data_IF_017872622359
#
_entry.id   IF_017872622359
#
_cell.length_a   1.000
_cell.length_b   1.000
_cell.length_c   1.000
_cell.angle_alpha   90.00
_cell.angle_beta   90.00
_cell.angle_gamma   90.00
#
_symmetry.space_group_name_H-M   'P 1'
#
loop_
_entity.id
_entity.type
_entity.pdbx_description
1 polymer ?
#
# COMPACT_ATOMS: atom_id res chain seq x y z
N UNK A 1 -33.21 6.19 0.72
CA UNK A 1 -32.73 7.72 -0.10
C UNK A 1 -31.96 8.43 0.16
N UNK A 2 -30.81 8.33 -0.79
CA UNK A 2 -29.71 9.53 -0.99
C UNK A 2 -29.58 11.00 0.05
N UNK A 3 -28.16 11.34 0.24
CA UNK A 3 -28.34 12.65 0.52
C UNK A 3 -28.55 13.52 0.07
N UNK A 4 -28.42 13.81 -1.04
CA UNK A 4 -29.05 14.34 -2.23
C UNK A 4 -30.65 14.54 -2.00
N UNK A 5 -31.37 13.89 -2.16
CA UNK A 5 -32.76 13.32 -1.52
C UNK A 5 -33.64 14.34 -0.47
N UNK A 6 -32.84 14.16 0.30
CA UNK A 6 -33.49 15.07 1.73
C UNK A 6 -32.98 16.64 1.45
N UNK A 7 -31.94 16.80 1.13
CA UNK A 7 -31.37 18.33 0.70
C UNK A 7 -32.69 18.82 -0.79
N UNK A 8 -33.20 18.32 -1.25
CA UNK A 8 -33.71 18.96 -2.20
C UNK A 8 -35.75 18.84 -2.15
N UNK A 9 -35.47 17.49 -1.06
CA UNK A 9 -37.07 18.18 0.12
C UNK A 9 -37.13 19.08 0.59
N UNK A 10 -36.07 19.59 1.60
CA UNK A 10 -36.20 20.35 2.82
C UNK A 10 -35.53 21.93 1.51
N UNK A 11 -34.91 21.69 0.27
CA UNK A 11 -35.01 22.96 -0.43
C UNK A 11 -36.35 23.40 -0.97
N UNK A 12 -37.62 22.64 -1.03
CA UNK A 12 -39.05 22.71 -1.67
C UNK A 12 -39.91 22.87 -0.30
N UNK A 13 -40.01 22.55 0.24
CA UNK A 13 -40.46 22.72 1.69
C UNK A 13 -39.77 24.43 2.30
N UNK A 14 -39.07 24.48 2.02
CA UNK A 14 -38.07 25.67 2.74
C UNK A 14 -38.85 26.87 1.61
N UNK A 15 -39.13 26.53 0.31
CA UNK A 15 -39.61 27.67 -0.50
C UNK A 15 -41.46 28.00 -0.56
N UNK A 16 -42.10 26.39 -0.27
CA UNK A 16 -43.10 26.31 0.62
C UNK A 16 -43.63 27.41 1.55
N UNK A 17 -42.71 26.90 2.10
CA UNK A 17 -43.34 27.78 3.53
C UNK A 17 -42.35 29.46 3.73
N UNK A 18 -41.92 29.83 2.89
CA UNK A 18 -41.21 31.59 2.56
C UNK A 18 -42.95 32.10 1.72
N UNK A 19 -43.48 30.82 0.86
CA UNK A 19 -44.49 31.71 -0.06
C UNK A 19 -45.61 31.43 0.74
N UNK A 20 -45.55 30.56 1.58
CA UNK A 20 -47.14 30.78 2.62
C UNK A 20 -47.41 32.23 2.96
N UNK A 21 -45.47 31.92 3.87
CA UNK A 21 -45.96 33.72 4.67
C UNK A 21 -46.17 34.89 3.90
N UNK A 22 -45.88 34.60 2.44
CA UNK A 22 -46.34 36.09 1.71
C UNK A 22 -47.41 36.27 1.04
N UNK A 23 -48.34 34.85 0.97
CA UNK A 23 -50.14 34.94 0.79
C UNK A 23 -50.51 35.33 2.15
N UNK A 24 -50.03 35.94 3.46
CA UNK A 24 -50.74 35.85 4.30
C UNK A 24 -50.26 37.59 4.90
N UNK A 25 -48.88 38.25 4.77
CA UNK A 25 -48.39 39.44 4.87
C UNK A 25 -48.57 40.46 3.90
N UNK A 26 -49.00 40.65 2.36
CA UNK A 26 -48.78 41.83 1.54
C UNK A 26 -47.24 42.11 1.07
N UNK A 27 -46.35 41.45 1.65
CA UNK A 27 -44.53 41.56 0.94
C UNK A 27 -44.71 41.34 -0.84
N UNK A 28 -43.69 42.62 -1.21
CA UNK A 28 -43.55 42.34 -2.09
C UNK A 28 -42.12 41.62 -2.27
N UNK A 29 -41.79 40.52 -3.49
CA UNK A 29 -40.53 39.86 -3.47
C UNK A 29 -39.85 40.24 -4.34
N UNK A 30 -38.83 40.49 -3.85
CA UNK A 30 -37.22 40.86 -4.49
C UNK A 30 -37.02 39.67 -5.07
N UNK A 31 -36.54 39.00 -5.95
CA UNK A 31 -35.90 37.93 -6.55
C UNK A 31 -34.19 37.98 -6.20
N UNK A 32 -33.78 37.19 -5.29
CA UNK A 32 -32.49 37.16 -4.80
C UNK A 32 -31.92 35.70 -5.55
N UNK A 33 -31.58 36.16 -6.87
CA UNK A 33 -30.92 35.18 -7.48
C UNK A 33 -29.26 35.09 -7.55
N UNK A 34 -28.71 35.23 -5.85
CA UNK A 34 -27.29 34.76 -5.93
C UNK A 34 -27.17 34.67 -4.17
N UNK A 35 -27.19 33.73 -3.55
CA UNK A 35 -26.45 33.37 -2.43
C UNK A 35 -25.00 33.53 -2.37
N UNK A 36 -24.48 34.10 -2.10
CA UNK A 36 -23.11 34.53 -1.53
C UNK A 36 -23.24 34.81 -0.43
N UNK A 37 -22.53 33.94 0.45
CA UNK A 37 -22.37 34.67 2.04
C UNK A 37 -21.16 35.72 2.15
N UNK A 38 -21.56 36.63 1.60
CA UNK A 38 -20.63 38.05 1.96
C UNK A 38 -21.83 38.65 2.08
N UNK A 39 -22.02 39.78 2.90
CA UNK A 39 -22.30 40.48 3.90
C UNK A 39 -23.34 40.72 2.76
N UNK A 40 -24.78 40.48 3.23
CA UNK A 40 -26.52 40.84 2.95
C UNK A 40 -26.21 42.41 3.52
N UNK A 41 -26.44 43.26 2.59
CA UNK A 41 -26.25 44.59 3.35
C UNK A 41 -27.63 44.81 3.41
N UNK A 42 -27.89 45.68 4.51
CA UNK A 42 -29.53 45.63 5.14
C UNK A 42 -30.46 46.25 4.10
N UNK A 43 -30.74 45.67 4.02
CA UNK A 43 -32.46 46.22 2.94
C UNK A 43 -33.50 46.84 4.16
N UNK A 44 -33.05 48.87 4.01
CA UNK A 44 -34.29 49.48 5.31
C UNK A 44 -35.09 49.47 3.92
N UNK A 45 -36.00 48.80 5.02
CA UNK A 45 -37.70 48.93 4.94
C UNK A 45 -37.96 50.25 5.90
N UNK A 46 -38.31 51.42 4.80
CA UNK A 46 -38.74 52.51 5.33
C UNK A 46 -40.35 52.41 5.65
N UNK A 47 -40.69 52.08 7.03
CA UNK A 47 -42.26 52.04 7.25
C UNK A 47 -42.48 53.56 8.10
N UNK A 48 -43.46 53.88 8.01
CA UNK A 48 -43.43 55.47 9.19
C UNK A 48 -43.41 55.41 10.54
N UNK A 49 -42.88 54.61 10.43
CA UNK A 49 -41.88 54.54 11.92
C UNK A 49 -40.57 54.53 11.66
N UNK A 50 -39.78 55.15 11.63
CA UNK A 50 -38.20 55.13 11.27
C UNK A 50 -37.43 53.97 12.67
N UNK A 51 -37.68 52.63 11.79
CA UNK A 51 -36.73 51.29 12.70
C UNK A 51 -36.03 50.63 11.55
N UNK A 52 -35.00 50.94 11.67
CA UNK A 52 -34.34 50.26 10.68
C UNK A 52 -33.40 49.08 11.37
N UNK A 53 -33.82 47.89 10.58
CA UNK A 53 -33.19 46.72 11.58
C UNK A 53 -32.35 46.16 10.42
N UNK A 54 -30.83 46.15 11.11
CA UNK A 54 -29.64 45.81 10.82
C UNK A 54 -29.79 44.48 10.80
N UNK A 55 -29.80 43.73 9.93
CA UNK A 55 -29.50 42.14 9.89
C UNK A 55 -28.28 41.79 9.81
N UNK A 56 -27.50 41.20 10.46
CA UNK A 56 -25.92 40.46 10.51
C UNK A 56 -26.35 39.30 10.42
N UNK A 57 -25.54 38.51 9.48
CA UNK A 57 -25.63 37.24 9.00
C UNK A 57 -24.71 36.57 10.57
N UNK A 58 -25.29 35.59 10.98
CA UNK A 58 -24.44 34.92 12.05
C UNK A 58 -23.57 33.98 11.50
N UNK A 59 -23.63 33.65 9.63
CA UNK A 59 -22.86 32.84 9.50
C UNK A 59 -21.24 33.43 9.12
N UNK A 60 -20.12 32.57 9.37
CA UNK A 60 -19.05 32.89 9.09
C UNK A 60 -18.44 31.38 8.00
N UNK A 61 -17.63 31.56 7.14
CA UNK A 61 -16.86 30.81 6.51
C UNK A 61 -14.97 31.21 6.31
N UNK A 62 -14.69 29.74 6.76
CA UNK A 62 -12.95 29.93 6.87
C UNK A 62 -12.39 28.70 5.71
N UNK A 63 -11.27 29.12 4.69
CA UNK A 63 -11.07 27.81 3.98
C UNK A 63 -9.95 27.50 4.92
N UNK A 64 -9.46 26.26 4.89
CA UNK A 64 -8.42 25.61 5.17
C UNK A 64 -7.61 24.21 4.14
N UNK A 65 -6.59 24.47 4.24
CA UNK A 65 -6.06 23.48 3.34
C UNK A 65 -5.80 22.54 4.40
N UNK A 66 -6.12 20.73 3.49
CA UNK A 66 -5.62 19.51 3.77
C UNK A 66 -4.49 18.88 3.13
N UNK A 67 -3.65 18.67 3.62
CA UNK A 67 -2.28 18.34 2.58
C UNK A 67 -2.31 16.48 2.44
N UNK A 68 -2.77 16.02 1.30
CA UNK A 68 -2.07 14.30 1.74
C UNK A 68 -0.96 13.72 0.76
N UNK A 69 -0.24 12.76 1.11
CA UNK A 69 1.08 12.23 0.22
C UNK A 69 0.53 11.18 -0.65
N UNK A 70 1.10 11.67 -1.87
CA UNK A 70 0.83 10.43 -2.77
C UNK A 70 2.06 9.64 -2.90
N UNK A 71 1.96 8.61 -2.87
CA UNK A 71 3.48 7.47 -2.30
C UNK A 71 3.70 7.83 -3.66
N UNK A 72 4.88 7.84 -4.08
CA UNK A 72 6.01 7.05 -5.62
C UNK A 72 5.81 5.80 -5.64
N UNK A 73 6.08 5.05 -6.75
CA UNK A 73 6.03 3.91 -6.94
C UNK A 73 7.27 3.43 -7.35
N UNK A 74 7.80 1.99 -7.12
CA UNK A 74 9.19 2.06 -7.65
C UNK A 74 8.83 0.90 -9.10
N UNK A 75 9.56 1.61 -10.15
CA UNK A 75 9.63 1.08 -11.46
C UNK A 75 10.84 -0.11 -11.73
N UNK A 76 10.91 -1.29 -12.15
CA UNK A 76 11.95 -1.88 -12.36
C UNK A 76 12.27 -1.67 -14.03
N UNK A 77 13.46 -1.40 -14.51
CA UNK A 77 14.31 -1.54 -15.58
C UNK A 77 15.11 -2.77 -15.72
N UNK A 78 15.08 -3.50 -16.39
CA UNK A 78 15.84 -4.95 -16.48
C UNK A 78 17.01 -4.73 -17.64
N UNK A 79 17.72 -4.87 -17.00
CA UNK A 79 19.21 -4.62 -17.68
C UNK A 79 20.29 -6.25 -17.83
N UNK A 80 20.04 -6.52 -19.31
CA UNK A 80 20.85 -7.36 -19.36
C UNK A 80 22.24 -7.59 -19.36
N UNK A 81 23.02 -6.47 -19.33
CA UNK A 81 24.25 -6.15 -19.18
C UNK A 81 25.09 -6.58 -17.56
N UNK A 82 23.88 -6.42 -16.59
CA UNK A 82 24.22 -6.66 -15.03
C UNK A 82 23.76 -8.40 -14.79
N UNK A 83 24.85 -8.29 -14.34
CA UNK A 83 25.01 -10.13 -13.07
C UNK A 83 22.76 -10.29 -12.04
N UNK A 84 22.47 -11.22 -12.91
CA UNK A 84 21.12 -10.96 -12.07
C UNK A 84 20.96 -11.04 -10.43
N UNK A 85 22.04 -11.47 -9.98
CA UNK A 85 22.39 -11.78 -8.72
C UNK A 85 23.04 -10.52 -7.64
N UNK A 86 23.34 -9.25 -8.45
CA UNK A 86 23.55 -8.28 -8.26
C UNK A 86 22.99 -7.21 -7.83
N UNK A 87 23.06 -6.49 -6.54
CA UNK A 87 21.70 -5.71 -5.77
C UNK A 87 21.42 -4.60 -6.88
N UNK A 88 20.63 -4.44 -6.94
CA UNK A 88 19.27 -3.39 -7.57
C UNK A 88 19.90 -1.91 -7.62
N UNK A 89 20.62 -1.22 -8.77
CA UNK A 89 20.53 -0.15 -8.82
C UNK A 89 19.84 1.16 -8.89
N UNK A 90 19.83 2.05 -7.94
CA UNK A 90 18.36 2.82 -7.62
C UNK A 90 19.38 3.92 -9.27
N UNK A 91 18.81 3.91 -10.38
CA UNK A 91 18.60 5.13 -11.63
C UNK A 91 18.39 6.19 -11.15
N UNK A 92 16.96 6.44 -10.80
CA UNK A 92 16.31 7.93 -10.54
C UNK A 92 15.60 7.53 -9.01
N UNK A 93 15.38 8.73 -8.60
CA UNK A 93 15.35 8.55 -7.41
C UNK A 93 13.65 9.29 -7.78
N UNK A 94 12.76 7.98 -6.38
CA UNK A 94 11.28 8.75 -6.48
C UNK A 94 11.08 9.89 -5.78
N UNK A 95 10.02 10.27 -6.02
CA UNK A 95 9.47 11.49 -5.13
C UNK A 95 7.74 11.31 -4.81
N UNK A 96 6.99 11.79 -3.76
CA UNK A 96 5.97 11.88 -3.19
C UNK A 96 5.46 12.64 -4.18
N UNK A 97 3.94 12.66 -4.67
CA UNK A 97 3.53 13.72 -4.90
C UNK A 97 2.65 14.36 -3.73
N UNK A 98 1.77 15.08 -3.66
CA UNK A 98 0.91 15.63 -3.00
C UNK A 98 -0.52 16.14 -3.53
N UNK A 99 -1.78 15.51 -2.86
CA UNK A 99 -2.98 16.22 -3.07
C UNK A 99 -3.09 17.05 -1.98
N UNK A 100 -3.39 18.17 -2.38
CA UNK A 100 -4.24 19.65 -1.16
C UNK A 100 -5.37 19.59 -1.36
N UNK A 101 -6.43 19.50 -0.69
CA UNK A 101 -7.75 19.84 -1.02
C UNK A 101 -7.93 21.10 -0.30
N UNK A 102 -8.81 21.93 -0.92
CA UNK A 102 -9.43 23.40 -0.52
C UNK A 102 -10.90 23.25 0.24
N UNK A 103 -10.93 22.57 1.93
CA UNK A 103 -12.31 22.67 2.24
C UNK A 103 -12.77 23.95 3.19
N UNK A 104 -13.76 24.61 2.39
CA UNK A 104 -14.42 25.67 3.27
C UNK A 104 -15.46 24.88 4.31
N UNK A 105 -15.24 25.51 5.78
CA UNK A 105 -15.94 25.33 6.80
C UNK A 105 -17.01 26.57 7.25
N UNK A 106 -17.76 26.56 7.12
CA UNK A 106 -18.87 27.45 7.42
C UNK A 106 -19.49 27.14 8.58
N UNK A 107 -19.78 28.43 9.60
CA UNK A 107 -19.68 28.19 11.00
C UNK A 107 -21.07 28.92 11.30
N UNK A 108 -21.57 28.42 12.04
CA UNK A 108 -22.99 29.08 12.82
C UNK A 108 -22.86 29.58 14.12
N UNK A 109 -23.29 30.54 14.06
CA UNK A 109 -22.94 30.96 16.15
C UNK A 109 -21.40 30.50 16.39
N UNK A 110 -20.65 30.97 16.06
CA UNK A 110 -19.45 29.95 16.33
C UNK A 110 -19.25 28.63 16.34
N UNK A 111 -20.08 27.46 15.72
CA UNK A 111 -20.33 26.19 16.10
C UNK A 111 -20.12 25.86 14.22
N UNK A 112 -19.39 24.84 14.21
CA UNK A 112 -19.14 24.27 12.70
C UNK A 112 -20.54 23.74 12.52
N UNK A 113 -21.21 24.21 11.09
CA UNK A 113 -22.52 24.08 10.29
C UNK A 113 -21.75 23.23 9.30
N UNK A 114 -21.33 23.41 8.21
CA UNK A 114 -20.80 22.91 7.57
C UNK A 114 -19.64 22.21 6.89
N UNK A 115 -19.23 21.35 6.30
CA UNK A 115 -17.90 21.44 5.84
C UNK A 115 -17.73 20.49 4.52
N UNK A 116 -17.46 21.73 3.59
CA UNK A 116 -17.31 21.06 2.11
C UNK A 116 -15.74 21.27 1.61
N UNK A 117 -15.49 20.61 0.58
CA UNK A 117 -14.27 20.53 -0.62
C UNK A 117 -14.60 21.70 -1.53
N UNK A 118 -14.04 22.49 -2.09
CA UNK A 118 -14.55 23.59 -2.57
C UNK A 118 -13.05 23.04 -3.99
N UNK A 119 -11.97 23.19 -3.43
CA UNK A 119 -11.50 22.69 -4.79
C UNK A 119 -10.01 21.72 -4.48
N UNK A 120 -9.59 21.05 -5.86
CA UNK A 120 -8.14 20.40 -5.09
C UNK A 120 -6.98 20.58 -5.91
N UNK A 121 -6.13 20.38 -5.57
CA UNK A 121 -4.88 20.46 -6.36
C UNK A 121 -3.88 19.41 -6.49
N UNK A 122 -2.91 18.76 -7.72
CA UNK A 122 -2.29 17.64 -6.95
C UNK A 122 -1.39 17.55 -8.40
N UNK A 123 -0.22 17.22 -7.43
CA UNK A 123 1.38 17.47 -7.34
C UNK A 123 1.42 15.69 -7.80
N UNK A 124 1.92 15.29 -9.24
CA UNK A 124 1.69 13.65 -9.57
C UNK A 124 3.18 13.22 -8.83
N UNK A 125 3.21 12.06 -8.17
CA UNK A 125 4.60 11.50 -7.62
C UNK A 125 5.43 11.31 -9.14
N UNK A 126 6.47 11.15 -8.72
CA UNK A 126 7.72 10.52 -9.84
C UNK A 126 8.25 9.52 -9.05
N UNK A 127 7.73 8.24 -10.29
CA UNK A 127 8.39 6.78 -9.83
C UNK A 127 9.89 6.88 -9.48
N UNK A 128 10.11 6.35 -8.56
CA UNK A 128 11.63 5.78 -8.26
C UNK A 128 11.61 4.79 -9.49
N UNK A 129 13.19 4.65 -10.23
CA UNK A 129 13.81 3.48 -11.08
C UNK A 129 14.90 3.13 -10.29
N UNK A 130 14.49 1.83 -10.65
CA UNK A 130 15.67 0.35 -10.02
C UNK A 130 15.98 -0.47 -11.15
N UNK A 131 17.22 -0.61 -11.70
CA UNK A 131 18.37 -1.06 -12.61
C UNK A 131 18.21 -3.14 -11.69
N UNK A 132 17.61 -3.54 -12.74
CA UNK A 132 17.54 -5.13 -12.48
C UNK A 132 18.44 -6.00 -13.30
N UNK A 133 19.77 -6.64 -12.97
CA UNK A 133 20.20 -7.37 -13.58
C UNK A 133 19.87 -8.74 -13.89
N UNK A 134 19.55 -8.88 -15.29
CA UNK A 134 18.87 -9.89 -15.58
C UNK A 134 19.82 -10.94 -16.38
N UNK A 135 21.05 -10.84 -16.36
CA UNK A 135 22.39 -11.56 -17.14
C UNK A 135 22.69 -12.61 -16.14
N UNK A 136 22.88 -14.05 -16.52
CA UNK A 136 23.18 -15.28 -15.37
C UNK A 136 24.42 -14.92 -15.32
N UNK A 137 25.13 -15.11 -14.77
CA UNK A 137 26.88 -14.98 -14.66
C UNK A 137 27.47 -16.15 -13.75
N UNK A 138 28.38 -17.10 -14.46
CA UNK A 138 28.31 -18.38 -13.18
C UNK A 138 29.79 -17.76 -13.15
N UNK A 139 29.97 -18.47 -11.65
CA UNK A 139 30.87 -18.38 -10.69
C UNK A 139 31.77 -19.59 -10.14
N UNK A 140 32.72 -19.97 -9.91
CA UNK A 140 33.32 -20.91 -9.18
C UNK A 140 33.50 -21.33 -7.77
N UNK A 141 33.13 -22.47 -7.06
CA UNK A 141 33.43 -22.37 -5.38
C UNK A 141 34.02 -23.58 -5.52
N UNK A 142 35.21 -23.90 -4.67
CA UNK A 142 36.07 -25.10 -4.47
C UNK A 142 35.45 -25.06 -3.09
N UNK A 143 35.22 -26.19 -3.41
CA UNK A 143 34.43 -27.13 -1.62
C UNK A 143 35.13 -28.25 -1.63
N UNK A 144 35.27 -29.09 -0.41
CA UNK A 144 36.23 -30.14 0.02
C UNK A 144 35.36 -30.99 -0.60
N UNK A 145 34.68 -31.06 -1.98
CA UNK A 145 34.23 -32.53 -2.66
C UNK A 145 34.43 -32.05 -4.09
N UNK A 146 35.55 -30.74 -4.31
CA UNK A 146 36.22 -30.66 -5.71
C UNK A 146 35.53 -29.46 -5.89
N UNK A 147 35.06 -28.56 -7.23
CA UNK A 147 35.57 -27.45 -7.63
C UNK A 147 32.96 -27.21 -8.52
N UNK A 148 32.45 -26.14 -7.89
CA UNK A 148 31.01 -26.48 -8.24
C UNK A 148 31.09 -25.09 -9.25
N UNK A 149 30.47 -24.63 -9.92
CA UNK A 149 29.84 -23.82 -10.79
C UNK A 149 28.33 -23.10 -9.83
N UNK A 150 28.20 -22.31 -9.59
CA UNK A 150 26.99 -21.66 -9.23
C UNK A 150 26.52 -20.21 -9.83
N UNK A 151 25.54 -19.61 -9.99
CA UNK A 151 24.78 -18.62 -10.36
C UNK A 151 25.06 -17.51 -9.37
N UNK A 152 24.57 -17.90 -8.21
CA UNK A 152 23.61 -16.70 -7.04
C UNK A 152 24.45 -17.49 -5.70
N UNK A 153 24.79 -16.42 -5.04
CA UNK A 153 25.02 -16.76 -3.70
C UNK A 153 23.42 -16.14 -2.98
N UNK A 154 22.97 -17.29 -2.62
CA UNK A 154 21.38 -16.94 -1.83
C UNK A 154 21.42 -16.38 -0.79
N UNK A 155 22.50 -16.54 0.14
CA UNK A 155 22.82 -16.10 1.49
C UNK A 155 23.34 -17.12 2.70
N UNK A 156 22.80 -16.70 3.85
CA UNK A 156 23.06 -17.76 5.37
C UNK A 156 22.02 -18.13 5.31
N UNK A 157 21.09 -19.48 5.67
CA UNK A 157 20.05 -19.82 6.70
C UNK A 157 20.39 -20.88 7.46
N UNK A 158 20.01 -20.29 7.86
CA UNK A 158 19.03 -21.79 9.61
C UNK A 158 18.93 -22.91 9.05
N UNK A 159 20.06 -23.78 8.87
CA UNK A 159 19.63 -25.32 8.64
C UNK A 159 19.13 -26.43 9.75
N UNK A 160 17.89 -26.97 9.70
CA UNK A 160 17.53 -27.87 10.12
C UNK A 160 17.93 -29.09 9.26
N UNK A 161 17.51 -30.50 9.99
CA UNK A 161 17.83 -31.60 9.38
C UNK A 161 16.44 -32.66 9.63
N UNK A 162 15.76 -32.93 8.64
CA UNK A 162 14.56 -34.08 9.11
C UNK A 162 14.93 -35.36 8.38
N UNK A 163 14.46 -36.78 8.45
CA UNK A 163 14.34 -37.54 8.00
C UNK A 163 12.82 -38.32 7.23
N UNK A 164 12.63 -39.35 6.76
CA UNK A 164 11.18 -39.93 6.59
C UNK A 164 10.89 -40.60 7.53
N UNK A 165 11.25 -41.06 8.57
CA UNK A 165 10.89 -41.79 9.86
C UNK A 165 10.09 -40.70 10.83
N UNK A 166 10.52 -39.52 10.71
CA UNK A 166 10.01 -38.54 11.83
C UNK A 166 8.43 -38.40 11.71
N UNK A 167 7.78 -38.46 13.37
CA UNK A 167 6.57 -38.19 13.44
C UNK A 167 5.43 -37.16 12.44
N UNK A 168 4.86 -37.64 11.67
CA UNK A 168 3.78 -36.88 10.62
C UNK A 168 4.69 -36.48 9.35
N UNK A 169 5.69 -36.97 8.87
CA UNK A 169 6.72 -36.76 7.89
C UNK A 169 5.98 -37.58 6.89
N UNK A 170 5.97 -37.53 5.38
CA UNK A 170 5.78 -37.90 4.30
C UNK A 170 6.99 -38.84 3.87
N UNK A 171 6.78 -39.83 3.03
CA UNK A 171 8.08 -40.28 2.49
C UNK A 171 8.08 -39.91 0.57
N UNK A 172 7.21 -38.95 0.53
CA UNK A 172 6.76 -38.09 -0.99
C UNK A 172 6.88 -36.76 -0.63
N UNK A 173 7.63 -35.46 -0.89
CA UNK A 173 7.52 -34.33 -0.83
C UNK A 173 6.93 -33.24 -1.48
N UNK A 174 6.58 -32.13 -0.97
CA UNK A 174 5.48 -31.43 -1.61
C UNK A 174 5.27 -31.40 -3.40
N UNK A 175 6.79 -31.51 -4.37
CA UNK A 175 7.18 -31.69 -5.36
C UNK A 175 6.94 -33.39 -5.79
N UNK A 176 6.26 -34.22 -5.56
CA UNK A 176 6.23 -35.60 -5.21
C UNK A 176 7.77 -36.64 -5.58
N UNK A 177 9.12 -35.45 -5.06
CA UNK A 177 10.76 -36.28 -5.02
C UNK A 177 10.26 -37.13 -4.14
N UNK A 178 11.18 -38.66 -3.68
CA UNK A 178 11.43 -39.11 -2.51
C UNK A 178 11.76 -38.11 -1.63
N UNK A 179 11.56 -38.32 -0.26
CA UNK A 179 12.15 -37.45 0.77
C UNK A 179 13.22 -38.11 1.22
N UNK A 180 14.50 -37.44 1.11
CA UNK A 180 15.94 -38.08 1.77
C UNK A 180 16.74 -37.22 1.04
N UNK A 181 17.92 -37.67 1.46
CA UNK A 181 19.36 -36.73 1.02
C UNK A 181 19.51 -36.20 -0.21
N UNK A 182 19.49 -34.70 -0.72
CA UNK A 182 19.71 -34.00 -1.52
C UNK A 182 18.34 -33.69 -2.28
N UNK A 183 17.16 -33.28 -1.14
CA UNK A 183 16.04 -32.77 -1.08
C UNK A 183 16.26 -32.41 0.20
N UNK A 184 15.65 -30.62 0.04
CA UNK A 184 15.79 -29.39 0.91
C UNK A 184 14.32 -29.12 1.12
N UNK A 185 13.09 -28.89 2.13
CA UNK A 185 12.24 -28.22 2.60
C UNK A 185 12.69 -26.84 2.65
N UNK A 186 11.78 -25.60 1.84
CA UNK A 186 12.13 -24.31 1.91
C UNK A 186 11.17 -23.29 2.02
N UNK A 187 11.26 -21.86 1.73
CA UNK A 187 10.25 -21.30 1.78
C UNK A 187 9.93 -20.94 0.14
N UNK A 188 8.71 -21.16 -0.34
CA UNK A 188 8.95 -21.14 -1.95
C UNK A 188 8.68 -19.32 -2.14
N UNK A 189 8.28 -18.48 -0.95
CA UNK A 189 8.63 -16.94 -1.39
C UNK A 189 9.93 -16.66 -1.29
N UNK A 190 11.40 -17.58 -0.97
CA UNK A 190 12.38 -16.90 -0.53
C UNK A 190 13.36 -17.62 -1.95
N UNK A 191 13.04 -19.53 -1.85
CA UNK A 191 13.66 -20.17 -2.63
C UNK A 191 12.46 -20.78 -3.97
N UNK A 192 12.60 -20.76 -5.37
CA UNK A 192 11.17 -21.54 -5.86
C UNK A 192 11.32 -22.80 -5.64
N UNK A 193 10.57 -23.35 -5.61
CA UNK A 193 10.40 -25.12 -5.69
C UNK A 193 11.58 -25.42 -6.96
N UNK A 194 11.79 -26.80 -7.00
CA UNK A 194 12.86 -27.11 -8.40
C UNK A 194 13.66 -26.78 -8.52
N UNK A 195 14.23 -25.42 -8.02
CA UNK A 195 15.56 -24.56 -7.61
C UNK A 195 16.68 -25.56 -7.52
N UNK A 196 17.60 -25.93 -8.43
CA UNK A 196 19.27 -26.94 -7.92
C UNK A 196 19.72 -25.78 -6.73
N UNK A 197 20.35 -26.37 -5.44
CA UNK A 197 21.15 -26.03 -4.72
C UNK A 197 22.48 -26.75 -4.86
N UNK A 198 23.62 -25.88 -3.99
CA UNK A 198 24.40 -25.86 -3.25
C UNK A 198 24.31 -25.78 -1.75
N UNK A 199 24.45 -26.32 -1.09
CA UNK A 199 24.68 -26.30 0.97
C UNK A 199 25.99 -26.28 1.34
N UNK A 200 25.97 -25.59 2.47
CA UNK A 200 27.50 -25.94 2.30
C UNK A 200 27.40 -26.81 3.55
N UNK A 201 28.60 -27.48 3.87
CA UNK A 201 28.23 -28.81 4.46
C UNK A 201 26.92 -29.67 4.27
N UNK A 202 26.32 -29.73 3.35
CA UNK A 202 25.70 -30.49 3.29
C UNK A 202 25.97 -31.50 1.61
N UNK A 203 25.84 -30.15 0.64
CA UNK A 203 26.29 -30.58 -0.68
C UNK A 203 25.17 -30.37 -1.60
N UNK A 204 25.02 -31.42 -2.63
CA UNK A 204 24.26 -30.31 -3.81
C UNK A 204 22.67 -31.13 -3.32
N UNK A 205 21.63 -30.35 -3.73
CA UNK A 205 20.17 -30.43 -3.08
C UNK A 205 19.10 -29.94 -4.58
N UNK A 206 17.95 -30.44 -4.53
CA UNK A 206 17.11 -29.56 -5.05
C UNK A 206 15.76 -29.18 -3.99
N UNK A 207 15.68 -27.90 -3.75
CA UNK A 207 14.44 -27.27 -3.27
C UNK A 207 13.21 -28.00 -3.53
N UNK A 208 12.73 -29.13 -2.84
CA UNK A 208 11.66 -30.02 -3.18
C UNK A 208 10.42 -29.88 -2.16
N UNK A 209 10.53 -29.42 -1.03
CA UNK A 209 9.56 -29.79 -0.39
C UNK A 209 9.22 -28.50 0.55
N UNK A 210 8.68 -28.11 1.29
CA UNK A 210 8.00 -27.57 2.30
C UNK A 210 7.28 -27.87 3.42
N UNK A 211 7.33 -26.71 4.38
CA UNK A 211 7.13 -27.09 5.80
C UNK A 211 6.50 -25.91 6.50
N UNK A 212 5.72 -26.29 7.46
CA UNK A 212 4.74 -24.93 7.70
C UNK A 212 5.66 -24.21 8.51
N UNK A 213 6.74 -24.38 9.54
CA UNK A 213 7.67 -23.39 10.14
C UNK A 213 8.84 -23.62 8.99
N UNK A 214 9.06 -23.33 7.92
CA UNK A 214 10.07 -23.03 6.82
C UNK A 214 9.44 -21.64 6.58
N UNK A 215 9.97 -21.05 7.03
CA UNK A 215 9.81 -19.58 6.79
C UNK A 215 11.32 -18.60 6.80
N UNK A 216 10.91 -17.79 5.33
CA UNK A 216 11.98 -16.71 5.34
C UNK A 216 13.82 -17.95 5.07
N UNK A 217 14.41 -17.21 5.32
CA UNK A 217 15.86 -17.43 5.34
C UNK A 217 15.93 -19.23 6.42
N UNK A 218 14.77 -19.89 6.66
CA UNK A 218 15.16 -21.07 7.43
C UNK A 218 14.91 -22.37 6.37
N UNK A 219 15.77 -23.73 5.98
CA UNK A 219 15.25 -24.47 5.45
C UNK A 219 15.69 -25.82 6.12
N UNK A 220 15.12 -27.04 6.29
CA UNK A 220 15.22 -28.27 6.78
C UNK A 220 15.83 -29.15 5.98
N UNK A 221 16.67 -29.66 5.96
CA UNK A 221 17.88 -30.92 5.00
C UNK A 221 17.11 -31.99 4.45
N UNK A 222 16.77 -32.63 3.56
CA UNK A 222 16.49 -33.79 3.90
C UNK A 222 17.87 -35.36 4.07
N UNK A 223 17.35 -36.56 4.64
CA UNK A 223 18.57 -37.01 5.23
C UNK A 223 17.75 -38.44 4.93
N UNK A 224 18.59 -39.77 4.61
CA UNK A 224 17.39 -41.37 4.32
C UNK A 224 17.96 -41.42 5.79
N UNK A 225 19.27 -40.89 6.78
CA UNK A 225 18.50 -41.16 8.22
C UNK A 225 19.66 -39.93 8.59
N UNK A 226 18.90 -39.68 9.99
CA UNK A 226 19.26 -38.43 10.63
C UNK A 226 20.93 -38.84 11.56
N UNK A 227 21.85 -37.75 11.38
CA UNK A 227 22.83 -37.88 12.44
C UNK A 227 22.45 -37.17 13.33
N UNK A 228 22.70 -37.77 14.55
CA UNK A 228 22.05 -36.54 15.65
C UNK A 228 22.99 -35.53 15.74
N UNK A 229 24.37 -35.75 15.71
CA UNK A 229 25.08 -34.82 15.37
C UNK A 229 24.77 -33.01 14.96
N UNK A 230 24.23 -33.85 13.09
CA UNK A 230 23.41 -32.54 12.64
C UNK A 230 22.87 -31.25 13.26
N UNK A 231 21.90 -31.50 14.45
CA UNK A 231 21.60 -30.80 14.96
C UNK A 231 21.20 -29.31 13.98
N UNK A 232 21.07 -27.96 14.94
CA UNK A 232 20.44 -26.94 13.47
C UNK A 232 21.70 -25.59 13.97
N UNK A 233 22.33 -25.57 12.42
CA UNK A 233 23.32 -24.25 12.19
C UNK A 233 23.29 -23.58 10.78
N UNK A 234 23.91 -22.49 11.01
CA UNK A 234 23.88 -21.87 9.66
C UNK A 234 25.10 -22.12 8.71
N UNK A 235 24.07 -22.00 7.11
CA UNK A 235 24.97 -22.83 6.03
C UNK A 235 24.41 -21.61 5.04
N UNK A 236 25.47 -21.55 4.12
CA UNK A 236 25.89 -20.98 2.74
C UNK A 236 24.56 -21.59 1.63
N UNK A 237 24.06 -20.93 1.14
CA UNK A 237 23.37 -21.78 0.30
C UNK A 237 23.43 -20.89 -1.29
N UNK A 238 23.55 -21.19 -2.42
CA UNK A 238 24.08 -21.14 -3.73
C UNK A 238 23.00 -21.84 -4.70
N UNK A 239 22.54 -20.96 -5.82
CA UNK A 239 22.01 -21.70 -6.68
C UNK A 239 22.49 -21.95 -7.70
N UNK A 240 22.67 -23.37 -8.43
CA UNK A 240 23.26 -23.58 -9.41
C UNK A 240 23.23 -23.63 -10.40
#
# INVERSE_FOLDING_TARGET
MTGSDIQDLLRERFVYFVFLCLLFSGFLIVNVNRWSPREVEALTIKNNFDVSVKTVSSFTSKIIEENEVIPYETEYVMDDSKDKCSEDLEIEKGKNGTLTKMIEITYYQGEEFDKRQIDKKIISPISRKMAKGTKTVYKNLVTANGEISYSCKLGVFRASAYDSNCKGCSETTATGLKAGFGVVAVDPKVIPLGTKLYITGYGSAVAGDTGGAIKGETIDLGFDKIDKSWGTRNVEVYHL
#
